data_IF_492689532211
#
_entry.id   IF_492689532211
#
_cell.length_a   1.000
_cell.length_b   1.000
_cell.length_c   1.000
_cell.angle_alpha   90.00
_cell.angle_beta   90.00
_cell.angle_gamma   90.00
#
_symmetry.space_group_name_H-M   'P 1'
#
loop_
_entity.id
_entity.type
_entity.pdbx_description
1 polymer ?
#
# COMPACT_ATOMS: atom_id res chain seq x y z
N UNK A 1 14.45 -10.36 15.06
CA UNK A 1 13.47 -9.30 15.74
C UNK A 1 12.26 -9.82 15.79
N UNK A 2 11.64 -10.63 16.67
CA UNK A 2 10.13 -10.71 17.07
C UNK A 2 10.10 -10.86 18.45
N UNK A 3 10.24 -9.86 19.48
CA UNK A 3 9.88 -10.44 20.59
C UNK A 3 8.59 -9.92 20.62
N UNK A 4 7.15 -10.78 20.55
CA UNK A 4 6.08 -10.10 20.78
C UNK A 4 5.64 -9.23 22.01
N UNK A 5 6.09 -8.87 23.52
CA UNK A 5 6.32 -8.28 24.13
C UNK A 5 6.73 -6.77 23.39
N UNK A 6 7.51 -6.72 22.79
CA UNK A 6 8.18 -5.13 21.96
C UNK A 6 7.26 -4.49 21.20
N UNK A 7 6.29 -5.41 19.87
CA UNK A 7 5.56 -5.26 19.32
C UNK A 7 4.18 -4.76 20.56
N UNK A 8 3.67 -5.68 21.33
CA UNK A 8 2.76 -5.27 22.33
C UNK A 8 3.03 -3.72 22.88
N UNK A 9 3.90 -3.55 23.41
CA UNK A 9 4.45 -2.01 24.10
C UNK A 9 4.47 -1.57 22.97
N UNK A 10 4.97 -1.12 21.92
CA UNK A 10 4.88 -0.28 20.59
C UNK A 10 3.40 0.48 20.90
N UNK A 11 2.81 -1.00 20.26
CA UNK A 11 1.01 -0.26 19.97
C UNK A 11 0.22 -0.05 20.69
N UNK A 12 1.04 0.08 22.39
CA UNK A 12 0.35 0.42 23.33
C UNK A 12 1.16 2.14 23.34
N UNK A 13 2.00 2.51 23.06
CA UNK A 13 2.78 3.78 22.75
C UNK A 13 2.40 4.73 21.63
N UNK A 14 2.20 3.84 20.91
CA UNK A 14 2.11 4.68 19.05
C UNK A 14 0.24 4.38 18.75
N UNK A 15 0.01 4.07 19.43
CA UNK A 15 -1.46 3.37 18.47
C UNK A 15 -1.39 1.92 17.77
N UNK A 16 -2.11 1.46 17.62
CA UNK A 16 -2.43 0.28 16.61
C UNK A 16 -2.54 1.21 15.15
N UNK A 17 -1.85 0.44 13.81
CA UNK A 17 -1.95 1.37 12.53
C UNK A 17 -3.29 1.22 12.45
N UNK A 18 -4.19 2.16 11.24
CA UNK A 18 -5.16 1.84 10.76
C UNK A 18 -5.16 0.67 9.81
N UNK A 19 -6.50 0.01 9.54
CA UNK A 19 -6.59 -0.94 8.61
C UNK A 19 -6.28 -0.62 7.26
N UNK A 20 -6.32 0.88 6.55
CA UNK A 20 -5.85 1.38 5.42
C UNK A 20 -4.40 1.16 5.33
N UNK A 21 -3.59 1.76 6.90
CA UNK A 21 -2.26 1.63 6.67
C UNK A 21 -1.87 -0.22 6.30
N UNK A 22 -2.35 -0.78 7.22
CA UNK A 22 -2.05 -2.32 6.97
C UNK A 22 -1.73 -3.20 5.52
N UNK A 23 -3.34 -2.29 4.96
CA UNK A 23 -3.72 -2.61 3.71
C UNK A 23 -2.59 -2.41 2.67
N UNK A 24 -2.41 -1.35 2.48
CA UNK A 24 -1.04 -0.26 2.09
C UNK A 24 -0.04 -0.86 2.11
N UNK A 25 0.49 -1.61 3.36
CA UNK A 25 2.00 -2.18 3.87
C UNK A 25 2.09 -3.43 3.00
N UNK A 26 0.74 -4.24 3.03
CA UNK A 26 0.80 -5.43 2.08
C UNK A 26 1.11 -5.30 1.07
N UNK A 27 0.31 -4.36 0.26
CA UNK A 27 0.16 -3.99 -0.99
C UNK A 27 1.69 -3.86 -1.72
N UNK A 28 2.18 -2.90 -0.53
CA UNK A 28 3.56 -2.47 -0.53
C UNK A 28 4.78 -3.76 -0.56
N UNK A 29 4.52 -4.58 -0.01
CA UNK A 29 5.38 -6.10 0.27
C UNK A 29 4.74 -6.71 -1.03
N UNK A 30 3.87 -6.88 -1.21
CA UNK A 30 3.42 -8.03 -2.71
C UNK A 30 4.13 -7.32 -3.79
N UNK A 31 4.05 -6.21 -3.89
CA UNK A 31 4.65 -5.32 -5.18
C UNK A 31 6.38 -5.04 -4.82
N UNK A 32 6.89 -5.43 -4.20
CA UNK A 32 8.69 -5.73 -4.00
C UNK A 32 8.63 -7.10 -4.16
N UNK A 33 7.62 -7.96 -4.39
CA UNK A 33 8.00 -9.39 -4.24
C UNK A 33 8.13 -9.53 -6.14
N UNK A 34 7.31 -9.01 -6.99
CA UNK A 34 7.37 -8.62 -8.04
C UNK A 34 9.02 -9.10 -8.95
N UNK A 35 8.85 -9.34 -9.89
CA UNK A 35 9.89 -9.30 -10.51
C UNK A 35 10.18 -7.63 -11.39
N UNK A 36 11.03 -7.47 -11.46
CA UNK A 36 11.24 -6.46 -11.92
C UNK A 36 10.72 -5.74 -12.96
N UNK A 37 10.42 -6.49 -14.20
CA UNK A 37 9.59 -5.84 -15.52
C UNK A 37 8.27 -5.84 -15.18
N UNK A 38 7.69 -6.80 -13.90
CA UNK A 38 6.28 -6.55 -13.37
C UNK A 38 6.35 -5.46 -12.65
N UNK A 39 7.17 -4.90 -11.88
CA UNK A 39 6.91 -3.89 -11.52
C UNK A 39 6.55 -2.32 -12.13
N UNK A 40 7.56 -2.40 -13.36
CA UNK A 40 7.37 -1.33 -14.11
C UNK A 40 6.10 -1.44 -14.70
N UNK A 41 5.72 -2.45 -15.07
CA UNK A 41 3.85 -1.96 -15.69
C UNK A 41 3.17 -2.10 -14.46
N UNK A 42 3.04 -2.10 -13.68
CA UNK A 42 2.46 -1.56 -12.26
C UNK A 42 2.67 -0.13 -12.29
N UNK A 43 3.56 0.25 -12.43
CA UNK A 43 4.03 1.57 -12.27
C UNK A 43 3.60 2.34 -13.18
N UNK A 44 3.80 1.90 -14.70
CA UNK A 44 3.29 2.51 -15.61
C UNK A 44 1.97 2.57 -15.55
N UNK A 45 0.96 1.83 -15.30
CA UNK A 45 -0.40 1.65 -15.25
C UNK A 45 -0.49 2.83 -14.15
N UNK A 46 -0.05 2.77 -12.87
CA UNK A 46 -0.70 3.88 -12.02
C UNK A 46 -0.68 4.96 -12.26
N UNK A 47 0.69 5.08 -12.92
CA UNK A 47 1.36 6.86 -13.52
C UNK A 47 -0.29 7.08 -14.62
N UNK A 48 -0.89 6.10 -15.31
CA UNK A 48 -1.19 6.34 -16.74
C UNK A 48 -2.62 7.11 -15.88
N UNK A 49 -3.23 5.70 -15.04
CA UNK A 49 -4.12 6.14 -13.80
C UNK A 49 -4.47 7.45 -13.11
N UNK A 50 -2.93 7.96 -12.65
CA UNK A 50 -3.32 9.41 -11.96
C UNK A 50 -3.13 10.31 -12.80
N UNK A 51 -2.52 10.66 -14.16
CA UNK A 51 -2.30 11.17 -15.16
C UNK A 51 -4.09 11.52 -15.73
N UNK A 52 -4.44 10.31 -15.82
CA UNK A 52 -5.93 10.80 -16.09
C UNK A 52 -7.08 12.00 -15.10
N UNK A 53 -7.38 13.11 -16.02
CA UNK A 53 -8.49 13.73 -15.21
C UNK A 53 -9.85 12.84 -14.43
N UNK A 54 -10.13 13.16 -13.52
CA UNK A 54 -11.30 12.32 -12.27
C UNK A 54 -12.26 12.25 -13.54
N UNK A 55 -12.94 10.97 -13.86
CA UNK A 55 -13.64 10.88 -14.58
C UNK A 55 -15.09 11.68 -14.37
N UNK A 56 -15.76 12.18 -15.05
CA UNK A 56 -17.13 12.78 -14.82
C UNK A 56 -18.31 11.92 -14.30
N UNK A 57 -18.33 11.65 -13.07
CA UNK A 57 -19.40 10.31 -12.10
C UNK A 57 -20.52 10.65 -13.25
N UNK A 58 -21.25 11.57 -13.63
CA UNK A 58 -22.17 12.17 -14.35
C UNK A 58 -22.64 11.43 -15.80
N UNK A 59 -21.62 10.57 -15.97
CA UNK A 59 -21.62 9.48 -17.12
C UNK A 59 -21.88 8.05 -17.20
N UNK A 60 -21.70 7.78 -16.43
CA UNK A 60 -22.68 6.24 -15.85
C UNK A 60 -23.71 5.73 -15.29
#
# INVERSE_FOLDING_TARGET
>A
MKNPTYVAELQKKLGAPSSETLESLRLLKAFLRLAPDQRSEVIELVERLAAQPPGDPSLS
#
